data_IF_201653893131
#
_entry.id   IF_201653893131
#
_cell.length_a   1.000
_cell.length_b   1.000
_cell.length_c   1.000
_cell.angle_alpha   90.00
_cell.angle_beta   90.00
_cell.angle_gamma   90.00
#
_symmetry.space_group_name_H-M   'P 1'
#
loop_
_entity.id
_entity.type
_entity.pdbx_description
1 polymer ?
#
# COMPACT_ATOMS: atom_id res chain seq x y z
N UNK A 1 6.10 -6.71 14.37
CA UNK A 1 4.82 -6.38 13.93
C UNK A 1 4.13 -5.50 12.78
N UNK A 2 3.76 -6.42 12.00
CA UNK A 2 4.23 -6.21 10.33
C UNK A 2 2.31 -6.06 10.46
N UNK A 3 1.53 -6.38 10.76
CA UNK A 3 -0.47 -6.22 10.26
C UNK A 3 -0.47 -5.06 11.28
N UNK A 4 -0.12 -4.78 12.86
CA UNK A 4 -0.38 -3.62 13.19
C UNK A 4 0.08 -2.43 12.02
N UNK A 5 1.03 -2.34 12.13
CA UNK A 5 1.98 -1.14 11.03
C UNK A 5 0.75 -0.72 9.84
N UNK A 6 0.73 -2.08 8.74
CA UNK A 6 -0.06 -2.10 7.67
C UNK A 6 -1.59 -0.81 8.18
N UNK A 7 -2.26 -1.77 9.07
CA UNK A 7 -3.03 -0.92 9.54
C UNK A 7 -3.13 0.38 9.64
N UNK A 8 -2.39 0.45 10.81
CA UNK A 8 -2.07 2.39 11.22
C UNK A 8 -1.96 2.83 9.74
N UNK A 9 -0.80 2.64 8.93
CA UNK A 9 -0.74 3.25 7.68
C UNK A 9 -2.37 3.44 6.89
N UNK A 10 -2.77 2.36 6.46
CA UNK A 10 -3.90 2.68 5.65
C UNK A 10 -5.02 3.45 6.62
N UNK A 11 -4.99 3.23 7.82
CA UNK A 11 -5.92 4.28 7.98
C UNK A 11 -5.78 5.38 8.74
N UNK A 12 -4.43 5.95 8.27
CA UNK A 12 -3.58 7.46 7.84
C UNK A 12 -3.82 7.65 6.60
N UNK A 13 -3.72 6.66 5.64
CA UNK A 13 -3.41 6.97 4.55
C UNK A 13 -5.06 6.15 3.63
N UNK A 14 -6.24 6.41 3.90
CA UNK A 14 -7.63 5.65 3.53
C UNK A 14 -7.71 5.27 1.86
N UNK A 15 -6.75 6.34 0.99
CA UNK A 15 -6.76 5.89 -0.51
C UNK A 15 -5.69 5.03 -0.57
N UNK A 16 -4.73 4.17 0.51
CA UNK A 16 -3.80 3.48 -0.27
C UNK A 16 -3.75 2.14 0.60
N UNK A 17 -3.54 1.12 -0.20
CA UNK A 17 -3.21 -0.43 0.66
C UNK A 17 -1.68 -0.93 0.42
N UNK A 18 -1.68 -1.89 1.52
CA UNK A 18 -0.78 -2.56 1.69
C UNK A 18 -0.28 -3.42 1.07
N UNK A 19 0.47 -3.61 0.17
CA UNK A 19 0.51 -5.04 -0.65
C UNK A 19 1.67 -6.06 0.05
N UNK A 20 1.61 -7.39 -0.52
CA UNK A 20 1.77 -8.27 0.32
C UNK A 20 3.66 -7.80 0.58
N UNK A 21 3.75 -8.29 1.94
CA UNK A 21 5.41 -8.25 2.39
C UNK A 21 5.56 -6.66 2.75
N UNK A 22 4.65 -6.06 2.59
CA UNK A 22 4.91 -4.41 2.78
C UNK A 22 5.07 -4.02 4.14
N UNK A 23 6.29 -3.28 3.95
CA UNK A 23 6.82 -2.70 5.60
C UNK A 23 6.98 -1.49 5.11
N UNK A 24 7.33 -0.82 6.37
CA UNK A 24 7.30 0.97 6.57
C UNK A 24 8.34 1.68 5.84
N UNK A 25 8.02 2.19 4.77
CA UNK A 25 9.36 3.04 3.84
C UNK A 25 9.07 2.47 2.36
N UNK A 26 8.25 0.91 2.45
CA UNK A 26 7.91 0.68 0.82
C UNK A 26 6.66 1.38 -0.06
N UNK A 27 6.85 1.19 -1.01
CA UNK A 27 5.56 1.62 -2.00
C UNK A 27 4.32 0.93 -1.50
N UNK A 28 3.24 1.44 -1.23
CA UNK A 28 1.72 1.15 -1.21
C UNK A 28 1.51 1.44 -2.28
N UNK A 29 -0.19 0.67 -2.39
CA UNK A 29 -0.72 0.82 -3.83
C UNK A 29 -2.26 1.23 -3.66
N UNK A 30 -2.59 2.15 -4.73
CA UNK A 30 -4.10 2.51 -4.47
C UNK A 30 -4.75 1.30 -5.15
N UNK A 31 -5.97 1.19 -4.65
CA UNK A 31 -6.86 0.06 -4.89
C UNK A 31 -7.68 0.50 -6.13
N UNK A 32 -7.31 1.36 -6.72
CA UNK A 32 -8.33 1.82 -7.98
C UNK A 32 -7.40 0.99 -9.47
N UNK A 33 -8.47 0.03 -10.32
CA UNK A 33 -7.83 -0.57 -11.16
C UNK A 33 -6.91 0.16 -12.45
N UNK A 34 -7.23 1.61 -12.20
CA UNK A 34 -6.06 2.72 -13.33
C UNK A 34 -5.26 2.97 -12.55
N UNK A 35 -5.05 3.07 -11.40
CA UNK A 35 -3.80 4.32 -10.61
C UNK A 35 -2.82 3.12 -10.16
N UNK A 36 -3.77 1.46 -10.27
CA UNK A 36 -2.28 0.09 -9.39
C UNK A 36 -1.22 0.22 -10.61
N UNK A 37 -2.02 0.26 -11.63
CA UNK A 37 -0.76 0.24 -12.85
C UNK A 37 0.31 0.94 -12.62
N UNK A 38 0.25 1.73 -12.17
CA UNK A 38 1.57 3.07 -11.59
C UNK A 38 2.25 1.98 -11.17
N UNK A 39 1.82 1.44 -9.61
CA UNK A 39 2.40 0.57 -9.02
C UNK A 39 2.94 -0.87 -9.23
N UNK A 40 2.17 -1.32 -10.27
CA UNK A 40 2.92 -2.36 -11.10
C UNK A 40 3.91 -2.59 -12.06
N UNK A 41 3.80 -1.15 -13.05
CA UNK A 41 4.74 -0.91 -13.69
C UNK A 41 5.93 -0.41 -12.77
N UNK A 42 6.28 -0.04 -11.39
CA UNK A 42 7.30 -0.02 -10.85
C UNK A 42 7.71 -1.30 -10.13
N UNK A 43 7.21 -2.23 -10.41
CA UNK A 43 7.55 -3.55 -9.82
C UNK A 43 8.23 -4.17 -11.19
#
# INVERSE_FOLDING_TARGET
>A
MRTLQSLQYVQENPDEVCPAGWKPGEMSMKPDPKLSKEFFAAI
#
